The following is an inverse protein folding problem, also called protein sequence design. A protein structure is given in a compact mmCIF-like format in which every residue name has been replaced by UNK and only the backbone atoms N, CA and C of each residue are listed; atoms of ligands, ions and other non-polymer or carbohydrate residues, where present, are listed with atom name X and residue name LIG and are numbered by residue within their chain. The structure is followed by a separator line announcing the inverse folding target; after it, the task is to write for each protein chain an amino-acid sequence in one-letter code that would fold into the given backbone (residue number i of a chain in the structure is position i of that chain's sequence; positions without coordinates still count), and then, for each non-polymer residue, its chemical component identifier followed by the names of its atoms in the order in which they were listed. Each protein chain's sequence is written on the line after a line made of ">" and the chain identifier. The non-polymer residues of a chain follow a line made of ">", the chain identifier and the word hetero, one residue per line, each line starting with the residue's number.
data_IF_174606535989
#
_entry.id   IF_174606535989
#
_cell.length_a   1.000
_cell.length_b   1.000
_cell.length_c   1.000
_cell.angle_alpha   90.00
_cell.angle_beta   90.00
_cell.angle_gamma   90.00
#
_symmetry.space_group_name_H-M   'P 1'
#
loop_
_entity.id
_entity.type
_entity.pdbx_description
1 polymer ?
#
# COMPACT_ATOMS: atom_id res chain seq x y z
N UNK A 1 3.37 -61.99 45.90
CA UNK A 1 2.62 -60.42 46.02
C UNK A 1 3.49 -59.77 44.97
N UNK A 2 3.11 -59.60 44.03
CA UNK A 2 3.31 -58.78 43.07
C UNK A 2 2.67 -57.17 42.69
N UNK A 3 3.81 -56.06 43.38
CA UNK A 3 3.31 -54.87 43.02
C UNK A 3 3.55 -54.71 41.95
N UNK A 4 2.60 -53.90 40.98
CA UNK A 4 2.60 -53.45 39.46
C UNK A 4 2.95 -52.06 39.56
N UNK A 5 3.54 -51.43 39.53
CA UNK A 5 4.32 -49.72 39.46
C UNK A 5 3.35 -49.28 38.02
N UNK A 6 2.19 -48.67 38.00
CA UNK A 6 2.05 -47.76 36.76
C UNK A 6 2.64 -46.77 36.81
N UNK A 7 3.19 -47.06 35.98
CA UNK A 7 4.05 -45.52 35.22
C UNK A 7 2.75 -44.30 34.75
N UNK A 8 2.73 -43.61 35.48
CA UNK A 8 1.76 -42.12 34.47
C UNK A 8 2.48 -41.47 33.70
N UNK A 9 2.75 -41.75 32.63
CA UNK A 9 3.36 -41.31 31.37
C UNK A 9 2.63 -39.86 31.12
N UNK A 10 3.01 -38.71 31.77
CA UNK A 10 2.66 -37.40 31.68
C UNK A 10 2.88 -37.07 29.89
N UNK A 11 1.91 -36.85 28.97
CA UNK A 11 2.38 -36.21 27.94
C UNK A 11 1.99 -34.98 27.77
N UNK A 12 2.75 -34.11 28.03
CA UNK A 12 2.67 -32.52 27.72
C UNK A 12 2.80 -32.30 26.57
N UNK A 13 1.27 -32.10 25.53
CA UNK A 13 0.42 -31.77 24.84
C UNK A 13 0.43 -30.09 24.72
N UNK A 14 2.15 -30.01 23.96
CA UNK A 14 2.37 -28.38 23.76
C UNK A 14 1.50 -27.83 23.03
N UNK A 15 0.39 -27.13 23.25
CA UNK A 15 -0.24 -26.44 22.42
C UNK A 15 0.32 -25.09 21.71
N UNK A 16 1.34 -25.44 20.53
CA UNK A 16 1.80 -24.45 19.48
C UNK A 16 0.26 -23.52 19.26
N UNK A 17 0.09 -22.32 20.31
CA UNK A 17 -0.73 -21.38 20.01
C UNK A 17 -0.01 -20.31 18.73
N UNK A 18 -0.62 -20.90 17.56
CA UNK A 18 -0.01 -20.19 15.78
C UNK A 18 -1.22 -19.14 15.91
N UNK A 19 -0.25 -17.75 16.89
CA UNK A 19 -0.76 -16.70 16.64
C UNK A 19 -1.22 -16.03 15.12
N UNK A 20 -2.33 -16.20 14.50
CA UNK A 20 -2.50 -16.23 13.13
C UNK A 20 -2.15 -14.16 13.35
N UNK A 21 -1.04 -13.98 13.00
CA UNK A 21 -0.71 -12.70 12.60
C UNK A 21 -1.62 -11.93 11.49
N UNK A 22 -2.56 -11.47 11.99
CA UNK A 22 -3.46 -10.82 11.43
C UNK A 22 -2.93 -9.93 10.10
N UNK A 23 -2.54 -9.75 9.02
CA UNK A 23 -2.09 -8.92 8.10
C UNK A 23 -3.02 -7.26 7.91
N UNK A 24 -2.46 -6.81 8.37
CA UNK A 24 -2.79 -5.24 7.95
C UNK A 24 -3.41 -5.39 6.81
N UNK A 25 -4.19 -4.65 6.49
CA UNK A 25 -4.86 -4.18 5.16
C UNK A 25 -4.64 -2.69 4.93
N UNK A 26 -3.85 -2.54 3.88
CA UNK A 26 -3.75 -1.56 3.29
C UNK A 26 -4.46 -1.07 1.97
N UNK A 27 -5.55 -0.27 2.18
CA UNK A 27 -6.08 0.16 0.68
C UNK A 27 -5.17 1.50 -0.18
N UNK A 28 -4.38 1.27 -1.03
CA UNK A 28 -4.49 2.05 -2.58
C UNK A 28 -5.18 2.15 -3.34
N UNK A 29 -5.31 3.57 -2.82
CA UNK A 29 -6.77 4.52 -4.10
C UNK A 29 -5.67 4.76 -5.36
N UNK A 30 -6.10 4.73 -6.65
CA UNK A 30 -5.74 5.72 -7.87
C UNK A 30 -7.15 5.83 -8.72
N UNK A 31 -7.23 6.85 -9.29
CA UNK A 31 -8.29 7.23 -10.18
C UNK A 31 -7.97 6.39 -11.82
N UNK A 32 -6.73 6.01 -11.67
CA UNK A 32 -5.78 5.12 -13.20
C UNK A 32 -7.08 4.09 -12.99
N UNK A 33 -7.61 3.56 -14.72
CA UNK A 33 -8.09 2.42 -14.65
C UNK A 33 -7.43 1.51 -14.79
N UNK A 34 -7.70 0.60 -14.01
CA UNK A 34 -7.24 -0.57 -13.88
C UNK A 34 -6.40 -1.21 -14.96
N UNK A 35 -6.74 -1.58 -16.30
CA UNK A 35 -5.50 -1.85 -17.74
C UNK A 35 -4.68 -0.65 -17.85
N UNK A 36 -4.97 0.40 -17.07
CA UNK A 36 -3.12 1.70 -17.26
C UNK A 36 -1.87 0.90 -16.84
N UNK A 37 -1.14 1.58 -17.62
CA UNK A 37 0.56 1.34 -17.26
C UNK A 37 0.88 1.37 -15.83
N UNK A 38 0.39 2.85 -15.67
CA UNK A 38 0.82 2.91 -13.98
C UNK A 38 0.16 1.82 -13.41
N UNK A 39 -1.85 2.03 -13.38
CA UNK A 39 -2.53 0.83 -12.33
C UNK A 39 -1.76 -0.68 -12.53
N UNK A 40 -1.54 -1.04 -13.51
CA UNK A 40 -1.34 -2.44 -14.05
C UNK A 40 0.15 -2.91 -13.94
N UNK A 41 1.29 -1.97 -13.74
CA UNK A 41 2.56 -2.37 -13.95
C UNK A 41 3.46 -1.59 -12.51
N UNK A 42 2.84 -0.48 -12.77
CA UNK A 42 3.74 0.22 -11.50
C UNK A 42 3.07 -0.02 -9.86
N UNK A 43 1.75 0.51 -10.39
CA UNK A 43 1.38 0.55 -8.76
C UNK A 43 1.12 -0.87 -8.00
N UNK A 44 0.26 -2.25 -9.17
CA UNK A 44 0.34 -3.48 -8.64
C UNK A 44 1.45 -3.80 -8.51
N UNK A 45 2.34 -3.81 -9.31
CA UNK A 45 4.16 -4.41 -8.98
C UNK A 45 4.53 -3.82 -7.89
N UNK A 46 4.30 -2.36 -7.08
CA UNK A 46 4.74 -2.16 -5.83
C UNK A 46 4.09 -2.90 -5.12
N UNK A 47 2.71 -2.82 -4.80
CA UNK A 47 2.06 -3.49 -3.90
C UNK A 47 2.09 -4.81 -3.77
N UNK A 48 2.50 -5.90 -4.88
CA UNK A 48 3.01 -7.41 -4.62
C UNK A 48 4.35 -7.41 -4.00
N UNK A 49 5.54 -6.24 -4.31
CA UNK A 49 6.57 -6.35 -3.22
C UNK A 49 6.46 -6.17 -1.94
N UNK A 50 5.53 -4.74 -1.50
CA UNK A 50 5.46 -4.77 -0.44
C UNK A 50 4.86 -5.98 0.16
N UNK A 51 4.07 -6.60 -0.23
CA UNK A 51 3.04 -7.82 0.64
C UNK A 51 4.10 -8.93 0.31
N UNK A 52 5.10 -8.76 -0.74
CA UNK A 52 6.03 -10.38 -0.64
C UNK A 52 7.14 -9.73 0.48
N UNK A 53 7.75 -8.84 0.76
CA UNK A 53 8.76 -8.26 1.77
C UNK A 53 8.32 -8.18 3.00
N UNK A 54 7.10 -8.25 3.47
CA UNK A 54 6.45 -7.84 4.67
C UNK A 54 5.98 -9.18 5.06
N UNK A 55 6.37 -10.58 4.35
CA UNK A 55 5.86 -11.80 5.07
C UNK A 55 4.75 -11.72 5.26
N UNK A 56 3.65 -11.48 4.79
CA UNK A 56 2.25 -11.71 5.34
C UNK A 56 1.62 -10.64 6.48
N UNK A 57 2.62 -9.95 7.03
CA UNK A 57 2.07 -8.76 8.22
C UNK A 57 1.39 -7.64 7.33
N UNK A 58 1.48 -6.88 6.03
CA UNK A 58 0.75 -6.01 5.46
C UNK A 58 0.60 -6.97 4.09
N UNK A 59 -0.68 -6.40 4.21
CA UNK A 59 -1.52 -6.66 2.70
C UNK A 59 -1.90 -5.20 1.85
N UNK A 60 -1.22 -4.91 0.71
CA UNK A 60 -1.80 -3.61 0.19
C UNK A 60 -2.88 -3.94 -0.74
N UNK A 61 -4.25 -3.56 -0.55
CA UNK A 61 -5.40 -4.13 -1.77
C UNK A 61 -5.96 -2.95 -2.28
N UNK A 62 -5.68 -2.96 -3.72
CA UNK A 62 -5.69 -1.04 -5.09
C UNK A 62 -7.14 -1.37 -5.22
N UNK A 63 -7.34 -0.59 -5.16
CA UNK A 63 -8.69 0.26 -5.74
C UNK A 63 -8.70 1.07 -6.81
N UNK A 64 -8.79 0.70 -8.06
CA UNK A 64 -8.12 1.34 -9.40
C UNK A 64 -9.20 1.97 -10.22
N UNK A 65 -9.70 2.52 -11.25
CA UNK A 65 -10.61 3.45 -11.69
C UNK A 65 -11.26 4.39 -10.87
N UNK A 66 -10.89 5.38 -10.08
CA UNK A 66 -11.25 5.91 -9.09
C UNK A 66 -12.93 5.27 -8.79
N UNK A 67 -13.06 4.37 -8.16
CA UNK A 67 -14.07 3.73 -7.55
C UNK A 67 -14.21 4.66 -5.97
N UNK A 68 -13.09 5.04 -5.26
CA UNK A 68 -12.92 5.35 -3.90
C UNK A 68 -12.84 6.95 -3.91
N UNK A 69 -13.11 7.38 -5.38
CA UNK A 69 -12.73 9.17 -5.67
C UNK A 69 -12.14 9.38 -6.96
N UNK A 70 -12.87 10.79 -7.74
CA UNK A 70 -12.16 11.29 -8.59
C UNK A 70 -10.76 12.00 -8.21
N UNK A 71 -9.96 12.57 -9.60
CA UNK A 71 -8.50 12.78 -9.82
C UNK A 71 -8.98 13.98 -8.69
N UNK A 72 -8.95 14.97 -8.46
CA UNK A 72 -9.18 16.16 -7.55
C UNK A 72 -9.40 15.55 -5.89
N UNK A 73 -10.06 14.22 -5.60
CA UNK A 73 -10.34 14.08 -4.30
C UNK A 73 -9.03 13.13 -3.51
N UNK A 74 -8.66 12.53 -4.63
CA UNK A 74 -7.31 11.45 -4.01
C UNK A 74 -6.80 12.59 -2.52
N UNK A 75 -6.51 13.07 -2.34
CA UNK A 75 -6.45 13.95 -1.58
C UNK A 75 -6.90 13.90 -0.19
N UNK A 76 -8.15 14.14 -0.22
CA UNK A 76 -9.05 14.26 0.62
C UNK A 76 -9.25 12.87 1.17
N UNK A 77 -9.50 11.71 0.18
CA UNK A 77 -9.35 10.62 0.39
C UNK A 77 -8.44 9.75 1.18
N UNK A 78 -7.23 10.25 1.47
CA UNK A 78 -6.43 9.65 2.62
C UNK A 78 -6.27 10.79 3.54
N UNK A 79 -6.49 11.84 4.06
CA UNK A 79 -7.12 12.63 4.44
C UNK A 79 -8.11 12.54 6.14
N UNK A 80 -9.02 12.22 4.82
CA UNK A 80 -10.41 11.44 5.41
C UNK A 80 -10.52 9.77 6.37
N UNK A 81 -8.88 9.28 5.80
CA UNK A 81 -9.15 8.14 5.97
C UNK A 81 -9.94 7.01 5.30
N UNK A 82 -10.60 7.16 4.22
CA UNK A 82 -11.16 5.92 3.62
C UNK A 82 -10.04 5.58 2.54
N UNK A 83 -8.96 5.86 2.30
CA UNK A 83 -8.13 5.03 1.95
C UNK A 83 -6.43 5.49 3.02
N UNK A 84 -5.68 4.56 2.83
CA UNK A 84 -4.53 4.63 3.37
C UNK A 84 -3.55 5.74 2.59
N UNK A 85 -3.41 5.42 1.29
CA UNK A 85 -2.30 5.68 0.98
C UNK A 85 -2.94 6.00 -1.05
N UNK A 86 -2.43 6.61 -1.20
CA UNK A 86 -3.36 7.67 -2.67
C UNK A 86 -2.31 8.02 -4.23
N UNK A 87 -2.45 7.40 -5.41
CA UNK A 87 -1.34 7.67 -6.02
C UNK A 87 -2.35 8.87 -6.81
N UNK A 88 -2.09 9.93 -7.11
CA UNK A 88 -1.98 11.22 -7.90
C UNK A 88 -1.32 12.07 -8.46
N UNK A 89 -1.84 12.55 -9.05
CA UNK A 89 -0.87 13.89 -9.61
C UNK A 89 -0.93 14.88 -9.08
N UNK A 90 -0.24 16.15 -8.43
CA UNK A 90 -0.31 16.77 -7.43
C UNK A 90 -1.13 17.95 -8.32
N UNK A 91 -0.91 18.67 -9.53
CA UNK A 91 -1.73 19.52 -9.91
C UNK A 91 -3.05 19.51 -10.08
N UNK A 92 -3.52 17.75 -9.72
CA UNK A 92 -5.13 18.05 -9.70
C UNK A 92 -5.68 18.10 -8.58
N UNK A 93 -4.64 18.82 -7.37
CA UNK A 93 -5.34 18.89 -6.20
C UNK A 93 -4.86 19.93 -6.30
N UNK A 94 -5.48 20.83 -6.62
CA UNK A 94 -5.60 22.60 -6.53
C UNK A 94 -5.05 23.21 -5.16
N UNK A 95 -3.90 24.23 -4.96
CA UNK A 95 -3.90 24.67 -3.92
C UNK A 95 -3.23 23.62 -2.77
N UNK A 96 -3.03 22.64 -2.41
CA UNK A 96 -2.94 21.74 -1.69
C UNK A 96 -1.20 21.82 -1.78
N UNK A 97 -0.82 21.43 -2.83
CA UNK A 97 0.86 21.95 -2.96
C UNK A 97 1.16 22.95 -4.07
N UNK A 98 1.28 23.81 -3.35
CA UNK A 98 1.79 25.24 -4.03
C UNK A 98 3.02 25.19 -5.07
N UNK A 99 3.61 24.78 -3.74
CA UNK A 99 6.00 24.70 -4.44
C UNK A 99 5.69 23.85 -5.61
N UNK A 100 5.00 22.63 -5.42
CA UNK A 100 4.94 21.58 -6.48
C UNK A 100 4.52 21.76 -7.92
N UNK A 101 3.55 22.73 -7.97
CA UNK A 101 2.78 23.07 -9.15
C UNK A 101 4.33 24.00 -9.56
N UNK A 102 4.91 24.36 -9.22
CA UNK A 102 5.99 24.79 -10.10
C UNK A 102 7.04 24.62 -11.36
N UNK A 103 6.71 23.11 -11.16
CA UNK A 103 7.66 22.09 -12.05
C UNK A 103 6.25 21.78 -13.14
N UNK A 104 5.41 22.31 -12.69
CA UNK A 104 4.36 22.44 -13.62
C UNK A 104 4.30 23.33 -14.89
N UNK A 105 4.92 24.60 -14.48
CA UNK A 105 4.92 25.60 -15.11
C UNK A 105 5.41 25.13 -16.93
N UNK A 106 5.01 26.05 -17.71
CA UNK A 106 5.20 25.80 -19.25
C UNK A 106 6.92 26.30 -19.37
N UNK A 107 7.67 25.64 -19.95
CA UNK A 107 9.12 26.18 -20.46
C UNK A 107 10.36 26.28 -19.37
N UNK A 108 9.81 25.98 -17.99
CA UNK A 108 10.76 25.61 -16.81
C UNK A 108 11.60 24.63 -17.25
N UNK A 109 11.29 23.82 -17.88
CA UNK A 109 12.41 22.92 -17.77
C UNK A 109 12.47 22.04 -19.65
N UNK A 110 13.43 22.06 -19.80
CA UNK A 110 13.88 21.51 -21.09
C UNK A 110 13.68 20.45 -21.46
N UNK A 111 13.60 18.63 -20.68
CA UNK A 111 13.10 17.70 -20.46
C UNK A 111 12.65 17.39 -19.37
N UNK A 112 12.14 15.93 -19.06
CA UNK A 112 10.96 15.37 -18.26
C UNK A 112 12.62 14.92 -17.16
N UNK A 113 13.52 14.69 -17.54
CA UNK A 113 14.81 14.28 -17.08
C UNK A 113 15.16 15.54 -16.06
N UNK A 114 15.54 16.83 -16.54
CA UNK A 114 16.38 18.05 -15.75
C UNK A 114 14.86 18.36 -14.40
N UNK A 115 13.40 18.06 -15.01
CA UNK A 115 12.66 18.35 -14.03
C UNK A 115 12.72 17.43 -13.22
N UNK A 116 12.57 16.23 -13.15
CA UNK A 116 12.77 15.12 -12.38
C UNK A 116 14.26 15.23 -11.29
N UNK A 117 15.55 15.82 -12.20
CA UNK A 117 16.74 15.51 -11.38
C UNK A 117 16.25 17.14 -10.34
N UNK A 118 15.91 18.28 -10.63
CA UNK A 118 16.19 19.40 -10.09
C UNK A 118 14.93 19.71 -8.31
N UNK A 119 14.14 18.22 -8.70
CA UNK A 119 13.44 17.82 -7.44
C UNK A 119 13.86 16.83 -6.98
N UNK A 120 14.96 16.54 -7.16
CA UNK A 120 15.99 15.35 -6.10
C UNK A 120 16.82 15.86 -5.08
#
# INVERSE_FOLDING_TARGET
>A
MKKKLIGFVLGIFSLSVISAANATELKLATFEPPKAFIASKILAGWADKVNKCSNGAVNVKMYAGGVLGSPPKQYDIVTSGVADISWTVLGYIGGQFPLSSVIELPFLTRTSRAGTTALN
#
